data_IF_253237681486
#
_entry.id   IF_253237681486
#
_cell.length_a   1.000
_cell.length_b   1.000
_cell.length_c   1.000
_cell.angle_alpha   90.00
_cell.angle_beta   90.00
_cell.angle_gamma   90.00
#
_symmetry.space_group_name_H-M   'P 1'
#
loop_
_entity.id
_entity.type
_entity.pdbx_description
1 polymer ?
#
# COMPACT_ATOMS: atom_id res chain seq x y z
N UNK A 1 24.11 57.20 6.33
CA UNK A 1 22.91 56.39 7.14
C UNK A 1 23.13 55.12 6.18
N UNK A 2 22.74 53.99 7.35
CA UNK A 2 22.75 52.84 6.84
C UNK A 2 21.19 52.59 6.34
N UNK A 3 20.93 51.79 5.46
CA UNK A 3 18.98 51.54 5.04
C UNK A 3 19.83 50.12 6.16
N UNK A 4 18.41 50.62 7.06
CA UNK A 4 18.05 48.86 7.44
C UNK A 4 17.07 48.34 6.59
N UNK A 5 18.08 47.20 6.54
CA UNK A 5 16.65 45.79 5.54
C UNK A 5 15.74 45.67 6.36
N UNK A 6 14.77 45.86 5.83
CA UNK A 6 13.40 45.61 6.38
C UNK A 6 13.38 43.74 6.74
N UNK A 7 13.91 43.27 7.68
CA UNK A 7 13.50 42.28 8.38
C UNK A 7 12.71 41.57 7.36
N UNK A 8 13.03 40.22 7.02
CA UNK A 8 11.85 39.25 5.83
C UNK A 8 10.74 38.65 6.58
N UNK A 9 9.72 38.71 6.28
CA UNK A 9 8.53 38.14 7.58
C UNK A 9 8.68 36.62 7.20
N UNK A 10 8.34 36.41 8.34
CA UNK A 10 7.98 34.71 8.69
C UNK A 10 7.34 34.06 7.56
N UNK A 11 7.54 33.14 6.67
CA UNK A 11 6.60 32.24 6.22
C UNK A 11 6.04 31.49 6.84
N UNK A 12 4.66 31.63 7.12
CA UNK A 12 3.62 30.75 8.02
C UNK A 12 3.69 29.23 7.06
N UNK A 13 4.06 28.66 7.40
CA UNK A 13 4.50 27.01 7.25
C UNK A 13 2.60 26.67 7.33
N UNK A 14 1.56 26.90 6.73
CA UNK A 14 0.48 26.76 6.52
C UNK A 14 -0.13 25.84 5.29
N UNK A 15 0.59 25.13 4.52
CA UNK A 15 0.09 24.98 3.23
C UNK A 15 -0.70 23.57 3.25
N UNK A 16 -0.40 22.28 4.03
CA UNK A 16 -0.61 21.16 3.27
C UNK A 16 -2.02 20.80 4.41
N UNK A 17 -1.95 21.34 5.42
CA UNK A 17 -3.47 20.30 6.39
C UNK A 17 -4.59 21.60 5.82
N UNK A 18 -4.45 22.03 5.71
CA UNK A 18 -5.43 23.44 4.94
C UNK A 18 -5.93 22.80 3.86
N UNK A 19 -4.94 22.83 3.06
CA UNK A 19 -5.24 22.20 1.05
C UNK A 19 -6.17 21.08 1.45
N UNK A 20 -5.30 20.14 1.98
CA UNK A 20 -6.02 18.30 2.27
C UNK A 20 -7.33 18.87 2.91
N UNK A 21 -7.60 19.26 3.68
CA UNK A 21 -9.01 19.46 4.58
C UNK A 21 -9.61 20.34 3.62
N UNK A 22 -9.33 20.92 2.81
CA UNK A 22 -10.35 22.16 1.69
C UNK A 22 -10.34 21.11 0.84
N UNK A 23 -9.69 20.30 0.28
CA UNK A 23 -10.13 18.88 -0.76
C UNK A 23 -11.06 18.19 -0.03
N UNK A 24 -10.92 17.55 1.23
CA UNK A 24 -11.93 16.39 1.68
C UNK A 24 -13.26 17.34 2.30
N UNK A 25 -13.37 18.70 2.30
CA UNK A 25 -14.71 19.65 2.73
C UNK A 25 -15.39 19.98 0.86
N UNK A 26 -14.77 19.98 0.36
CA UNK A 26 -14.98 20.47 -1.27
C UNK A 26 -15.54 18.98 -1.52
N UNK A 27 -15.05 17.84 -1.47
CA UNK A 27 -15.63 16.37 -1.62
C UNK A 27 -17.03 16.30 -0.95
N UNK A 28 -16.96 16.83 -0.21
CA UNK A 28 -18.06 16.96 0.93
C UNK A 28 -19.24 17.50 0.75
N UNK A 29 -18.82 18.48 0.03
CA UNK A 29 -19.80 19.73 0.35
C UNK A 29 -20.34 20.35 -1.43
N UNK A 30 -19.79 19.68 -2.60
CA UNK A 30 -19.84 19.77 -3.67
C UNK A 30 -20.90 18.78 -3.88
N UNK A 31 -21.60 18.13 -3.62
CA UNK A 31 -22.65 17.43 -3.57
C UNK A 31 -24.48 18.69 -2.81
N UNK A 32 -23.98 19.63 -2.69
CA UNK A 32 -24.60 20.36 -2.26
C UNK A 32 -25.43 21.46 -3.25
N UNK A 33 -24.72 21.81 -4.85
CA UNK A 33 -24.91 22.34 -5.35
C UNK A 33 -25.55 21.99 -7.03
N UNK A 34 -26.06 20.63 -7.01
CA UNK A 34 -26.77 20.58 -8.28
C UNK A 34 -28.00 19.28 -7.90
N UNK A 35 -28.80 19.71 -7.18
CA UNK A 35 -30.07 18.65 -6.90
C UNK A 35 -31.00 18.80 -8.82
N UNK A 36 -31.27 17.29 -8.79
CA UNK A 36 -32.23 17.20 -9.81
C UNK A 36 -31.59 16.42 -10.54
N UNK A 37 -30.67 15.09 -10.79
CA UNK A 37 -31.14 13.79 -11.07
C UNK A 37 -30.50 12.23 -10.74
N UNK A 38 -31.21 11.58 -10.61
CA UNK A 38 -30.28 9.93 -10.63
C UNK A 38 -30.31 9.44 -9.14
N UNK A 39 -30.78 8.76 -8.62
CA UNK A 39 -30.66 7.78 -7.82
C UNK A 39 -29.98 6.49 -8.66
N UNK A 40 -28.62 6.32 -8.50
CA UNK A 40 -28.24 4.84 -8.65
C UNK A 40 -27.18 4.71 -7.47
N UNK A 41 -27.46 3.90 -5.93
CA UNK A 41 -26.46 3.36 -5.68
C UNK A 41 -25.44 2.36 -6.12
N UNK A 42 -24.55 2.69 -6.54
CA UNK A 42 -23.05 1.77 -6.57
C UNK A 42 -22.48 1.23 -4.91
N UNK A 43 -22.05 0.04 -5.16
CA UNK A 43 -20.50 0.12 -3.96
C UNK A 43 -19.50 1.07 -4.69
N UNK A 44 -19.12 2.08 -3.87
CA UNK A 44 -17.85 2.45 -4.65
C UNK A 44 -16.37 1.17 -4.51
N UNK A 45 -16.53 0.78 -6.07
CA UNK A 45 -15.13 -0.25 -6.38
C UNK A 45 -13.68 0.16 -5.51
N UNK A 46 -13.30 -0.50 -4.64
CA UNK A 46 -11.91 -0.26 -4.57
C UNK A 46 -11.39 -0.43 -5.93
N UNK A 47 -10.30 1.04 -5.35
CA UNK A 47 -9.04 1.06 -6.52
C UNK A 47 -8.10 0.63 -5.61
N UNK A 48 -6.94 -0.28 -6.19
CA UNK A 48 -5.70 -0.80 -5.38
C UNK A 48 -4.67 0.02 -6.34
N UNK A 49 -3.70 0.29 -6.09
CA UNK A 49 -2.13 0.68 -6.47
C UNK A 49 -1.30 -0.45 -6.94
N UNK A 50 -0.58 -0.37 -7.80
CA UNK A 50 -0.15 -0.89 -8.38
C UNK A 50 1.51 -0.73 -8.42
N UNK A 51 2.60 -1.91 -8.13
CA UNK A 51 3.72 -1.57 -7.33
C UNK A 51 4.69 -2.55 -8.57
N UNK A 52 5.48 -1.97 -9.38
CA UNK A 52 6.46 -2.76 -10.25
C UNK A 52 7.90 -2.77 -9.50
N UNK A 53 8.02 -3.50 -9.45
CA UNK A 53 9.90 -4.03 -8.92
C UNK A 53 10.61 -3.97 -9.83
N UNK A 54 10.50 -5.31 -11.09
CA UNK A 54 10.89 -5.24 -12.08
C UNK A 54 10.23 -5.03 -13.21
N UNK A 55 10.88 -4.82 -14.61
CA UNK A 55 10.30 -3.98 -15.45
C UNK A 55 9.83 -4.93 -16.49
N UNK A 56 8.03 -5.10 -16.16
CA UNK A 56 7.62 -5.55 -17.27
C UNK A 56 6.72 -6.84 -16.88
N UNK A 57 5.27 -5.36 -16.40
CA UNK A 57 3.84 -5.66 -15.80
C UNK A 57 3.22 -4.85 -16.97
N UNK A 58 1.95 -5.93 -17.42
CA UNK A 58 1.17 -5.30 -18.36
C UNK A 58 -0.27 -5.22 -17.47
N UNK A 59 -1.30 -4.15 -17.67
CA UNK A 59 -2.46 -4.24 -17.26
C UNK A 59 -3.63 -3.91 -18.25
N UNK A 60 -4.60 -4.90 -18.17
CA UNK A 60 -5.60 -4.93 -19.30
C UNK A 60 -6.96 -4.59 -18.27
N UNK A 61 -7.47 -3.24 -18.84
CA UNK A 61 -8.48 -3.12 -18.09
C UNK A 61 -9.91 -3.48 -18.87
N UNK A 62 -11.23 -3.80 -17.85
CA UNK A 62 -12.32 -4.32 -18.35
C UNK A 62 -12.22 -5.30 -19.22
N UNK A 63 -11.59 -6.00 -19.43
CA UNK A 63 -10.94 -7.40 -20.75
C UNK A 63 -10.77 -6.60 -22.50
N UNK A 64 -9.96 -5.54 -21.95
CA UNK A 64 -9.42 -4.92 -23.17
C UNK A 64 -7.86 -5.76 -23.41
N UNK A 65 -7.40 -5.20 -23.83
CA UNK A 65 -6.07 -5.66 -24.57
C UNK A 65 -5.26 -5.00 -23.37
N UNK A 66 -4.16 -5.99 -23.45
CA UNK A 66 -3.09 -5.97 -22.48
C UNK A 66 -1.98 -4.46 -22.66
N UNK A 67 -1.39 -3.50 -21.67
CA UNK A 67 -0.42 -2.28 -22.17
C UNK A 67 0.17 -2.48 -21.11
N UNK A 68 1.12 -1.96 -21.13
CA UNK A 68 2.53 -1.84 -20.44
C UNK A 68 1.92 -0.42 -19.44
N UNK A 69 1.80 -1.14 -18.00
CA UNK A 69 1.96 -0.57 -16.62
C UNK A 69 2.98 0.26 -16.76
N UNK A 70 2.72 1.15 -15.28
CA UNK A 70 3.39 2.12 -14.76
C UNK A 70 3.44 1.85 -13.00
N UNK A 71 4.68 1.94 -12.39
CA UNK A 71 4.71 2.39 -10.76
C UNK A 71 3.40 3.25 -9.89
N UNK A 72 2.51 3.32 -9.38
CA UNK A 72 1.60 4.28 -9.19
C UNK A 72 0.56 3.83 -10.12
N UNK A 73 0.33 2.92 -11.24
CA UNK A 73 -1.15 3.08 -11.75
C UNK A 73 -1.96 2.14 -11.11
N UNK A 74 -3.21 2.58 -11.43
CA UNK A 74 -4.64 2.21 -10.43
C UNK A 74 -4.79 1.00 -11.22
N UNK A 75 -5.63 -0.07 -10.43
CA UNK A 75 -5.94 -1.47 -10.66
C UNK A 75 -7.38 -1.39 -9.64
N UNK A 76 -8.62 -2.01 -10.68
CA UNK A 76 -9.95 -1.66 -10.10
C UNK A 76 -10.72 -2.97 -10.62
N UNK A 77 -11.55 -3.19 -9.96
CA UNK A 77 -12.36 -5.07 -10.54
C UNK A 77 -12.99 -4.96 -11.50
N UNK A 78 -12.78 -5.83 -12.76
CA UNK A 78 -12.59 -5.82 -13.84
C UNK A 78 -11.08 -5.85 -14.69
N UNK A 79 -10.34 -5.29 -13.85
CA UNK A 79 -8.36 -5.01 -14.27
C UNK A 79 -7.79 -6.82 -14.24
N UNK A 80 -7.34 -7.27 -15.37
CA UNK A 80 -6.37 -8.14 -15.46
C UNK A 80 -4.53 -7.51 -15.26
N UNK A 81 -4.23 -8.44 -14.84
CA UNK A 81 -2.67 -8.01 -14.19
C UNK A 81 -1.71 -9.30 -15.07
N UNK A 82 -0.62 -9.26 -15.72
CA UNK A 82 0.04 -9.87 -15.66
C UNK A 82 1.82 -10.01 -15.77
N UNK A 83 2.38 -10.76 -15.37
CA UNK A 83 3.76 -10.60 -15.06
C UNK A 83 4.32 -11.75 -16.20
N UNK A 84 5.42 -11.22 -17.21
CA UNK A 84 6.43 -12.15 -17.57
C UNK A 84 7.32 -13.04 -16.88
N UNK A 85 8.15 -13.54 -17.57
CA UNK A 85 9.43 -14.31 -17.11
C UNK A 85 10.46 -13.75 -15.95
N UNK A 86 10.68 -12.18 -16.24
CA UNK A 86 11.30 -11.11 -15.44
C UNK A 86 10.54 -10.25 -14.29
N UNK A 87 9.23 -10.21 -14.70
CA UNK A 87 7.96 -9.49 -13.83
C UNK A 87 8.18 -9.45 -12.60
N UNK A 88 7.95 -9.06 -11.91
CA UNK A 88 7.23 -8.63 -10.61
C UNK A 88 7.03 -7.36 -10.07
N UNK A 89 5.77 -7.87 -9.76
CA UNK A 89 4.77 -7.23 -9.47
C UNK A 89 3.83 -6.96 -7.97
N UNK A 90 3.52 -5.86 -7.24
CA UNK A 90 2.49 -6.23 -6.34
C UNK A 90 1.50 -4.90 -6.69
N UNK A 91 -0.09 -5.60 -5.92
CA UNK A 91 -1.54 -4.76 -6.21
C UNK A 91 -1.78 -4.15 -4.61
N UNK A 92 -2.04 -3.37 -3.93
CA UNK A 92 -1.85 -2.52 -2.42
C UNK A 92 -3.16 -2.28 -2.21
N UNK A 93 -4.20 -2.97 -1.60
CA UNK A 93 -5.80 -2.19 -0.97
C UNK A 93 -5.41 -1.49 -0.15
N UNK A 94 -6.73 -0.36 0.13
CA UNK A 94 -6.75 0.47 0.97
C UNK A 94 -6.51 0.30 2.01
N UNK A 95 -7.33 -0.92 2.68
CA UNK A 95 -7.36 -1.26 3.86
C UNK A 95 -6.02 -1.95 4.24
N UNK A 96 -4.57 -1.72 3.33
CA UNK A 96 -3.34 -2.66 3.73
C UNK A 96 -3.61 -4.35 3.00
N UNK A 97 -4.31 -4.68 2.68
CA UNK A 97 -4.42 -6.18 1.94
C UNK A 97 -3.08 -5.90 0.64
N UNK A 98 -2.28 -6.56 0.75
CA UNK A 98 -0.64 -6.44 -0.27
C UNK A 98 -1.13 -8.05 -0.96
N UNK A 99 -1.05 -8.08 -2.56
CA UNK A 99 -1.09 -9.00 -3.43
C UNK A 99 0.39 -8.56 -4.18
N UNK A 100 1.47 -9.86 -3.85
CA UNK A 100 2.53 -9.54 -4.44
C UNK A 100 2.61 -11.02 -5.61
N UNK A 101 2.70 -10.23 -7.12
CA UNK A 101 2.87 -11.08 -7.81
C UNK A 101 4.67 -11.90 -8.51
N UNK A 102 4.99 -12.94 -8.58
CA UNK A 102 5.87 -13.61 -9.16
C UNK A 102 6.11 -12.98 -10.46
N UNK A 103 7.23 -13.83 -11.01
CA UNK A 103 7.49 -14.12 -12.55
C UNK A 103 5.43 -15.36 -13.36
N UNK A 104 5.63 -14.90 -14.26
CA UNK A 104 4.89 -15.61 -15.46
C UNK A 104 3.44 -16.00 -14.57
N UNK A 105 2.98 -14.46 -13.94
CA UNK A 105 1.60 -14.75 -12.91
C UNK A 105 0.72 -14.28 -14.27
N UNK A 106 -0.46 -14.34 -13.49
CA UNK A 106 -1.91 -13.85 -14.26
C UNK A 106 -2.74 -13.72 -13.73
N UNK A 107 -3.49 -12.20 -13.33
CA UNK A 107 -4.77 -12.34 -12.30
C UNK A 107 -5.36 -11.45 -13.05
N UNK A 108 -7.21 -11.18 -12.12
CA UNK A 108 -7.78 -10.42 -12.29
C UNK A 108 -8.46 -9.81 -10.95
N UNK A 109 -8.28 -9.06 -10.76
CA UNK A 109 -9.37 -8.33 -9.74
C UNK A 109 -10.74 -8.49 -9.83
N UNK A 110 -11.51 -9.23 -9.67
CA UNK A 110 -12.80 -9.32 -10.27
C UNK A 110 -13.91 -8.69 -9.06
N UNK A 111 -13.30 -8.60 -7.78
CA UNK A 111 -14.47 -7.78 -6.95
C UNK A 111 -13.24 -7.14 -5.66
N UNK A 112 -13.46 -5.85 -5.59
CA UNK A 112 -13.25 -5.24 -4.43
C UNK A 112 -13.99 -4.49 -3.87
N UNK A 113 -14.85 -4.65 -2.42
CA UNK A 113 -15.92 -3.74 -2.04
C UNK A 113 -15.56 -3.04 -0.99
N UNK A 114 -15.71 -1.55 -0.71
CA UNK A 114 -15.73 -1.32 0.57
C UNK A 114 -17.34 -1.02 1.50
N UNK A 115 -17.16 -1.43 2.42
CA UNK A 115 -18.22 -0.63 3.53
C UNK A 115 -18.58 0.75 3.79
N UNK A 116 -19.26 0.94 3.91
CA UNK A 116 -20.21 2.77 4.15
C UNK A 116 -18.81 3.25 5.04
N UNK A 117 -18.00 2.44 6.06
CA UNK A 117 -17.27 3.00 6.79
C UNK A 117 -15.56 3.38 6.28
N UNK A 118 -15.71 2.72 5.13
CA UNK A 118 -14.07 2.28 4.71
C UNK A 118 -13.86 1.43 4.84
N UNK A 119 -14.17 0.71 5.36
CA UNK A 119 -13.58 -0.94 5.57
C UNK A 119 -13.62 -1.90 4.57
N UNK A 120 -12.74 -2.66 3.68
CA UNK A 120 -12.80 -3.66 3.15
C UNK A 120 -14.06 -4.43 3.84
N UNK A 121 -14.97 -4.53 2.76
CA UNK A 121 -15.92 -5.73 2.72
C UNK A 121 -15.57 -7.42 2.05
N UNK A 122 -15.42 -7.12 0.83
CA UNK A 122 -14.84 -8.35 0.19
C UNK A 122 -13.94 -8.10 -0.96
N UNK A 123 -12.80 -9.13 -0.97
CA UNK A 123 -11.88 -8.69 -2.36
C UNK A 123 -12.46 -10.41 -3.22
N UNK A 124 -12.18 -9.98 -4.04
CA UNK A 124 -11.85 -11.60 -5.19
C UNK A 124 -11.11 -11.54 -5.81
N UNK A 125 -10.02 -12.23 -6.45
CA UNK A 125 -8.79 -12.36 -7.40
C UNK A 125 -9.19 -13.52 -8.00
N UNK A 126 -9.60 -13.70 -9.17
CA UNK A 126 -9.54 -15.11 -10.53
C UNK A 126 -7.74 -15.03 -10.83
N UNK A 127 -6.94 -16.44 -10.42
CA UNK A 127 -5.72 -16.06 -10.54
C UNK A 127 -5.65 -17.26 -12.00
N UNK A 128 -5.10 -17.17 -13.28
CA UNK A 128 -5.05 -18.44 -14.17
C UNK A 128 -3.37 -19.09 -14.01
N UNK A 129 -2.73 -18.28 -13.47
CA UNK A 129 -1.09 -18.85 -13.64
C UNK A 129 0.28 -17.85 -12.87
N UNK A 130 0.96 -18.84 -12.52
CA UNK A 130 1.96 -18.51 -11.61
C UNK A 130 1.93 -18.18 -9.78
N UNK A 131 2.61 -17.48 -9.34
CA UNK A 131 2.81 -17.62 -7.92
C UNK A 131 2.56 -16.00 -7.44
N UNK A 132 1.35 -16.55 -6.26
CA UNK A 132 1.16 -14.90 -6.14
C UNK A 132 1.22 -15.02 -4.48
N UNK A 133 1.78 -14.31 -3.74
CA UNK A 133 1.66 -14.08 -2.05
C UNK A 133 0.49 -12.72 -1.72
N UNK A 134 -0.02 -13.31 -0.77
CA UNK A 134 -1.05 -12.35 -0.33
C UNK A 134 -1.37 -12.62 1.14
N UNK A 135 -0.76 -10.99 1.75
CA UNK A 135 -1.17 -10.27 3.05
C UNK A 135 -2.34 -9.82 3.29
N UNK A 136 -3.47 -10.57 4.07
CA UNK A 136 -4.61 -9.73 4.02
C UNK A 136 -4.59 -9.70 5.40
N UNK A 137 -5.22 -8.18 6.11
CA UNK A 137 -5.10 -7.30 7.05
C UNK A 137 -6.51 -7.95 7.66
N UNK A 138 -5.96 -8.09 9.14
CA UNK A 138 -6.87 -8.76 10.24
C UNK A 138 -7.03 -7.40 10.54
N UNK A 139 -8.31 -7.20 10.44
CA UNK A 139 -9.81 -6.31 10.75
C UNK A 139 -11.28 -6.48 10.90
N UNK A 140 -11.50 -6.17 11.57
CA UNK A 140 -13.00 -6.17 13.38
C UNK A 140 -13.95 -6.69 12.33
N UNK A 141 -14.31 -6.16 10.55
CA UNK A 141 -15.18 -6.52 9.70
C UNK A 141 -14.59 -8.00 9.07
N UNK A 142 -15.74 -8.81 9.37
CA UNK A 142 -16.28 -10.22 8.67
C UNK A 142 -15.64 -10.27 7.54
N UNK A 143 -14.60 -9.53 7.00
CA UNK A 143 -14.22 -9.17 5.33
C UNK A 143 -13.27 -10.66 5.06
N UNK A 144 -13.84 -10.90 3.78
CA UNK A 144 -13.55 -12.48 3.36
C UNK A 144 -12.69 -11.66 2.11
N UNK A 145 -11.46 -12.71 1.93
CA UNK A 145 -10.79 -12.66 0.71
C UNK A 145 -10.71 -14.14 -0.05
N UNK A 146 -11.14 -13.94 -1.10
CA UNK A 146 -10.70 -14.98 -2.12
C UNK A 146 -10.38 -15.18 -3.34
N UNK A 147 -9.06 -15.96 -3.88
CA UNK A 147 -8.68 -16.40 -4.96
C UNK A 147 -8.99 -17.50 -5.44
N UNK A 148 -9.44 -17.58 -6.26
CA UNK A 148 -10.20 -18.39 -7.26
C UNK A 148 -9.15 -19.08 -8.22
N UNK A 149 -8.48 -20.02 -8.48
CA UNK A 149 -8.22 -20.38 -9.77
C UNK A 149 -9.30 -21.87 -10.39
N UNK A 150 -8.71 -22.66 -11.51
CA UNK A 150 -9.72 -23.41 -12.19
C UNK A 150 -10.07 -24.17 -11.62
N UNK A 151 -9.28 -24.99 -10.83
CA UNK A 151 -9.01 -26.04 -9.89
C UNK A 151 -10.53 -26.21 -8.76
N UNK A 152 -9.59 -25.19 -7.74
CA UNK A 152 -10.61 -24.80 -6.62
C UNK A 152 -10.28 -23.09 -5.96
N UNK A 153 -10.94 -22.90 -4.91
CA UNK A 153 -10.96 -21.54 -4.12
C UNK A 153 -10.56 -21.88 -2.76
N UNK A 154 -9.82 -20.67 -2.68
CA UNK A 154 -8.98 -20.01 -1.41
C UNK A 154 -9.88 -19.40 -1.09
N UNK A 155 -10.53 -19.20 0.39
CA UNK A 155 -10.82 -18.36 1.46
C UNK A 155 -10.38 -18.05 2.41
N UNK A 156 -10.47 -16.92 2.55
CA UNK A 156 -9.48 -17.00 3.92
C UNK A 156 -9.87 -15.42 4.80
N UNK A 157 -9.59 -14.85 5.55
CA UNK A 157 -9.77 -14.15 6.65
C UNK A 157 -8.40 -13.37 7.76
N UNK A 158 -7.51 -12.47 6.78
CA UNK A 158 -6.39 -11.87 8.05
C UNK A 158 -5.28 -13.41 8.01
N UNK A 159 -4.81 -13.49 6.87
CA UNK A 159 -4.19 -14.70 6.50
C UNK A 159 -3.14 -14.04 5.71
N UNK A 160 -1.22 -14.95 5.76
CA UNK A 160 -0.71 -14.50 4.90
C UNK A 160 -0.45 -15.78 4.04
N UNK A 161 -0.63 -15.76 2.90
CA UNK A 161 -1.11 -17.35 2.26
C UNK A 161 0.08 -17.14 0.62
N UNK A 162 0.28 -18.06 0.17
CA UNK A 162 0.99 -17.97 -1.34
C UNK A 162 0.13 -19.18 -2.10
N UNK A 163 -0.96 -18.34 -3.01
CA UNK A 163 -1.33 -19.65 -4.15
C UNK A 163 -0.47 -19.61 -5.56
N UNK A 164 0.13 -20.52 -6.27
CA UNK A 164 0.54 -21.00 -7.08
C UNK A 164 -0.28 -21.98 -7.98
N UNK A 165 -0.21 -21.27 -9.04
CA UNK A 165 -1.50 -22.31 -10.47
C UNK A 165 0.08 -22.77 -11.39
N UNK A 166 0.00 -23.91 -11.34
CA UNK A 166 1.01 -24.59 -12.56
C UNK A 166 0.23 -24.41 -13.92
N UNK A 167 1.07 -24.93 -14.89
CA UNK A 167 0.89 -25.25 -15.83
C UNK A 167 -0.28 -26.31 -16.08
N UNK A 168 -0.30 -26.83 -15.48
CA UNK A 168 -1.15 -28.47 -15.45
C UNK A 168 -2.65 -27.59 -14.76
N UNK A 169 -2.61 -26.69 -14.16
CA UNK A 169 -4.23 -26.30 -13.93
C UNK A 169 -4.03 -26.68 -12.19
N UNK A 170 -3.37 -27.29 -11.81
CA UNK A 170 -3.47 -27.53 -10.34
C UNK A 170 -2.68 -26.00 -9.54
N UNK A 171 -3.71 -26.39 -8.56
CA UNK A 171 -3.27 -24.86 -7.39
C UNK A 171 -2.90 -25.28 -6.16
N UNK A 172 -1.87 -25.11 -5.83
CA UNK A 172 -0.51 -25.34 -5.03
C UNK A 172 -1.49 -23.99 -3.78
N UNK A 173 -1.56 -23.79 -2.15
CA UNK A 173 -1.73 -23.27 -1.63
C UNK A 173 -0.74 -23.64 -0.47
N UNK A 174 -0.15 -22.60 -0.02
CA UNK A 174 0.96 -22.65 1.41
C UNK A 174 0.10 -21.29 2.21
N UNK A 175 0.12 -21.66 3.73
CA UNK A 175 -0.59 -20.78 4.56
C UNK A 175 0.35 -20.71 6.08
N UNK A 176 0.63 -19.40 5.90
CA UNK A 176 2.04 -19.26 6.68
C UNK A 176 1.39 -18.36 7.69
N UNK A 177 0.19 -17.71 7.77
CA UNK A 177 -0.20 -17.14 8.94
C UNK A 177 -1.71 -16.96 8.96
N UNK A 178 -2.37 -17.46 9.98
CA UNK A 178 -3.84 -17.56 10.34
C UNK A 178 -4.40 -19.21 9.56
N UNK A 179 -5.81 -18.97 9.18
CA UNK A 179 -6.43 -20.00 8.52
C UNK A 179 -7.22 -20.15 7.35
N UNK A 180 -7.25 -20.75 6.53
CA UNK A 180 -8.05 -20.60 5.35
C UNK A 180 -8.71 -22.15 4.82
N UNK A 181 -9.63 -21.85 4.33
CA UNK A 181 -10.78 -22.35 3.94
C UNK A 181 -10.34 -22.71 2.48
N UNK A 182 -9.97 -24.17 1.98
CA UNK A 182 -10.06 -24.49 0.51
C UNK A 182 -10.79 -25.68 0.11
N UNK A 183 -11.97 -25.12 -0.90
CA UNK A 183 -12.96 -25.71 -1.13
C UNK A 183 -12.76 -25.86 -3.30
N UNK A 184 -13.27 -27.49 -3.37
CA UNK A 184 -12.74 -27.66 -4.85
C UNK A 184 -13.54 -28.85 -5.00
N UNK A 185 -13.46 -29.87 -5.55
CA UNK A 185 -14.48 -31.14 -5.35
C UNK A 185 -14.54 -31.64 -4.18
N UNK A 186 -14.08 -31.55 -2.88
CA UNK A 186 -13.74 -31.58 -1.62
C UNK A 186 -13.44 -30.52 -0.67
N UNK A 187 -13.68 -30.43 0.79
CA UNK A 187 -13.20 -29.24 1.32
C UNK A 187 -12.53 -29.53 2.07
N UNK A 188 -11.27 -28.45 2.53
CA UNK A 188 -10.45 -28.98 3.49
C UNK A 188 -9.80 -27.37 3.77
N UNK A 189 -10.37 -27.61 5.62
CA UNK A 189 -9.90 -26.33 6.29
C UNK A 189 -8.31 -26.59 6.50
N UNK A 190 -7.78 -25.28 6.81
CA UNK A 190 -5.94 -25.27 7.09
C UNK A 190 -6.00 -24.29 7.85
N UNK A 191 -4.88 -24.76 8.99
CA UNK A 191 -4.64 -23.97 10.24
C UNK A 191 -2.74 -23.64 9.90
N UNK A 192 -2.24 -23.03 10.27
CA UNK A 192 -0.94 -22.57 9.84
C UNK A 192 -0.06 -23.58 10.85
N UNK A 193 1.25 -23.70 10.44
CA UNK A 193 1.62 -23.91 8.95
C UNK A 193 1.32 -25.00 8.26
N UNK A 194 0.49 -24.85 6.78
CA UNK A 194 -0.11 -26.02 5.99
C UNK A 194 0.31 -25.72 4.75
N UNK A 195 0.50 -26.81 3.59
CA UNK A 195 0.09 -26.39 2.64
C UNK A 195 -0.95 -27.27 2.34
N UNK A 196 -1.62 -27.67 1.04
CA UNK A 196 -2.70 -28.50 0.33
C UNK A 196 -2.68 -28.28 -1.12
N UNK A 197 -2.51 -29.16 -1.86
CA UNK A 197 -2.84 -29.02 -3.56
C UNK A 197 -4.36 -29.49 -3.89
N UNK A 198 -4.68 -29.10 -4.67
CA UNK A 198 -5.95 -29.44 -5.66
C UNK A 198 -5.42 -29.86 -7.00
N UNK A 199 -5.86 -31.01 -7.64
CA UNK A 199 -5.40 -31.29 -8.91
C UNK A 199 -5.99 -30.60 -9.71
N UNK A 200 -6.09 -30.62 -11.44
CA UNK A 200 -6.77 -29.97 -12.04
C UNK A 200 -8.05 -30.40 -12.44
N UNK A 201 -8.72 -31.52 -11.18
CA UNK A 201 -9.92 -31.74 -11.07
C UNK A 201 -10.14 -31.46 -10.03
N UNK A 202 -9.52 -30.35 -9.57
CA UNK A 202 -10.51 -29.97 -8.22
C UNK A 202 -10.11 -31.00 -6.89
N UNK A 203 -9.87 -32.23 -7.10
CA UNK A 203 -9.62 -33.17 -5.43
C UNK A 203 -8.47 -32.52 -5.17
N UNK A 204 -8.72 -32.05 -3.52
CA UNK A 204 -7.80 -31.38 -2.78
C UNK A 204 -7.33 -32.41 -1.91
N UNK A 205 -5.82 -32.18 -1.88
CA UNK A 205 -5.18 -33.26 -1.36
C UNK A 205 -4.95 -33.07 0.21
N UNK A 206 -4.55 -33.97 1.27
CA UNK A 206 -4.79 -33.69 2.59
C UNK A 206 -4.07 -32.55 3.12
N UNK A 207 -3.72 -31.45 3.67
CA UNK A 207 -3.48 -30.45 4.28
C UNK A 207 -2.29 -31.76 5.13
N UNK A 208 -0.82 -30.62 4.67
CA UNK A 208 0.47 -31.22 5.58
C UNK A 208 1.50 -30.16 5.82
N UNK A 209 2.91 -30.38 6.15
CA UNK A 209 3.92 -29.17 6.21
C UNK A 209 4.22 -28.76 4.57
N UNK A 210 4.40 -27.25 5.15
CA UNK A 210 4.90 -26.37 4.01
C UNK A 210 6.22 -27.35 3.64
N UNK A 211 6.59 -27.70 2.32
CA UNK A 211 7.23 -28.32 1.49
C UNK A 211 8.70 -27.13 1.09
N UNK A 212 10.04 -27.04 0.74
CA UNK A 212 10.83 -26.44 0.69
C UNK A 212 10.91 -26.30 -0.85
N UNK A 213 10.38 -25.08 -1.36
CA UNK A 213 10.52 -24.74 -3.02
C UNK A 213 11.31 -23.73 -3.38
N UNK A 214 12.65 -24.14 -4.16
CA UNK A 214 13.91 -23.62 -4.78
C UNK A 214 13.19 -22.52 -5.83
N UNK A 215 12.04 -23.09 -6.53
CA UNK A 215 11.56 -21.22 -7.56
C UNK A 215 10.84 -20.51 -6.50
N UNK A 216 10.54 -20.51 -5.40
CA UNK A 216 9.21 -19.79 -4.81
C UNK A 216 9.92 -18.61 -3.92
N UNK A 217 10.00 -17.80 -4.50
CA UNK A 217 10.54 -16.55 -4.18
C UNK A 217 10.12 -16.32 -2.26
N UNK A 218 8.92 -16.22 -2.82
CA UNK A 218 7.98 -15.63 -1.13
C UNK A 218 8.62 -16.13 0.08
N UNK A 219 8.74 -17.30 0.20
CA UNK A 219 9.80 -17.99 1.88
C UNK A 219 10.32 -16.52 2.12
N UNK A 220 11.45 -16.27 1.53
CA UNK A 220 13.12 -15.40 1.98
C UNK A 220 12.29 -13.96 1.69
N UNK A 221 11.87 -13.71 1.11
CA UNK A 221 10.71 -12.28 1.01
C UNK A 221 9.76 -12.05 2.36
N UNK A 222 9.08 -13.39 2.50
CA UNK A 222 8.27 -13.23 3.76
C UNK A 222 9.14 -13.11 5.33
N UNK A 223 10.04 -13.90 5.51
CA UNK A 223 11.22 -14.14 6.21
C UNK A 223 11.58 -12.30 6.74
N UNK A 224 11.79 -11.94 5.36
CA UNK A 224 12.42 -10.26 5.33
C UNK A 224 11.52 -9.46 6.13
N UNK A 225 10.33 -9.40 5.32
CA UNK A 225 9.52 -8.79 5.55
C UNK A 225 9.05 -8.90 7.13
N UNK A 226 8.93 -10.09 7.52
CA UNK A 226 8.07 -10.00 9.21
C UNK A 226 10.01 -9.62 10.14
N UNK A 227 10.71 -10.21 9.89
CA UNK A 227 12.25 -9.51 10.50
C UNK A 227 12.30 -7.61 10.38
N UNK A 228 12.13 -7.34 9.14
CA UNK A 228 12.18 -5.56 9.38
C UNK A 228 10.47 -5.26 10.05
N UNK A 229 9.69 -5.97 9.89
CA UNK A 229 8.79 -5.56 10.74
C UNK A 229 8.18 -5.42 12.00
N UNK A 230 8.99 -6.69 12.62
CA UNK A 230 9.24 -6.43 14.44
C UNK A 230 10.12 -5.68 14.55
N UNK A 231 9.18 -4.90 16.15
CA UNK A 231 9.60 -3.77 16.85
C UNK A 231 9.93 -2.32 15.95
N UNK A 232 8.76 -2.57 15.00
CA UNK A 232 8.68 -1.09 14.10
C UNK A 232 7.34 -0.41 14.29
N UNK A 233 7.18 0.54 13.84
CA UNK A 233 5.97 0.96 13.42
C UNK A 233 5.12 0.48 12.34
N UNK A 234 3.97 0.14 12.65
CA UNK A 234 3.12 -0.82 11.43
C UNK A 234 2.84 0.54 10.48
N UNK A 235 3.08 0.31 8.90
CA UNK A 235 2.59 1.43 7.91
C UNK A 235 4.10 1.91 7.37
N UNK A 236 4.99 1.96 8.31
CA UNK A 236 6.62 2.46 7.85
C UNK A 236 7.64 1.61 6.67
N UNK A 237 6.90 0.17 6.73
CA UNK A 237 7.39 -0.76 5.77
C UNK A 237 7.18 -0.53 4.66
N UNK A 238 8.35 -0.89 3.70
CA UNK A 238 8.48 -0.53 2.10
C UNK A 238 9.54 -1.62 1.75
N UNK A 239 9.24 -2.67 0.86
CA UNK A 239 9.70 -3.37 0.14
C UNK A 239 10.54 -2.85 -1.57
N UNK A 240 11.77 -3.55 -1.65
CA UNK A 240 12.38 -3.27 -2.47
C UNK A 240 12.89 -5.13 -3.47
N UNK A 241 12.51 -4.80 -4.56
CA UNK A 241 13.15 -5.75 -5.64
C UNK A 241 13.47 -5.81 -6.55
N UNK A 242 15.49 -5.70 -6.69
CA UNK A 242 15.87 -5.04 -7.66
C UNK A 242 16.11 -6.32 -8.68
N UNK A 243 16.84 -6.33 -9.92
CA UNK A 243 17.35 -7.12 -10.46
C UNK A 243 17.99 -8.06 -9.84
N UNK A 244 18.41 -9.34 -10.89
CA UNK A 244 19.39 -10.73 -10.34
C UNK A 244 20.90 -9.93 -10.24
N UNK A 245 21.13 -9.97 -9.02
CA UNK A 245 22.58 -9.84 -8.64
C UNK A 245 23.45 -10.35 -8.96
N UNK A 246 24.80 -10.01 -9.21
CA UNK A 246 25.50 -11.13 -9.11
C UNK A 246 27.25 -11.02 -8.28
N UNK A 247 28.03 -11.69 -8.54
CA UNK A 247 29.52 -11.48 -7.69
C UNK A 247 29.79 -10.11 -7.74
N UNK A 248 30.30 -9.45 -6.68
CA UNK A 248 30.78 -8.21 -6.83
C UNK A 248 30.01 -7.05 -7.36
N UNK A 249 29.13 -7.35 -7.85
CA UNK A 249 28.13 -6.23 -8.01
C UNK A 249 27.46 -5.95 -6.64
N UNK A 250 26.93 -4.20 -6.81
CA UNK A 250 25.89 -3.61 -5.93
C UNK A 250 24.83 -3.07 -6.65
N UNK A 251 23.65 -3.43 -5.67
CA UNK A 251 22.36 -2.57 -5.43
C UNK A 251 22.18 -1.34 -4.70
N UNK A 252 21.74 -0.69 -4.90
CA UNK A 252 21.02 0.48 -3.67
C UNK A 252 19.51 0.83 -4.01
N UNK A 253 18.96 0.98 -2.65
CA UNK A 253 17.67 1.67 -2.75
C UNK A 253 17.76 2.35 -1.83
N UNK A 254 16.76 3.36 -1.56
CA UNK A 254 16.68 5.05 -0.62
C UNK A 254 15.46 4.45 0.07
N UNK A 255 15.62 4.57 1.39
CA UNK A 255 14.35 5.16 2.01
C UNK A 255 13.78 6.42 2.80
N UNK A 256 12.80 7.12 2.97
CA UNK A 256 12.89 8.27 3.88
C UNK A 256 12.38 8.26 4.86
N UNK A 257 13.47 8.35 6.09
CA UNK A 257 13.50 8.69 7.69
C UNK A 257 12.58 9.61 8.09
N UNK A 258 11.80 9.60 8.81
CA UNK A 258 11.74 11.20 9.50
C UNK A 258 12.06 11.02 10.90
N UNK A 259 12.91 10.56 11.18
CA UNK A 259 13.63 10.32 12.76
C UNK A 259 12.28 9.47 13.77
N UNK A 260 13.33 9.00 15.01
CA UNK A 260 12.77 8.20 15.68
C UNK A 260 13.72 7.30 16.58
N UNK A 261 13.14 6.05 16.75
CA UNK A 261 14.34 5.20 17.11
C UNK A 261 15.22 4.69 16.44
N UNK A 262 14.66 3.93 15.61
CA UNK A 262 16.36 3.51 14.43
C UNK A 262 15.30 3.13 12.90
N UNK A 263 15.91 2.68 12.02
CA UNK A 263 15.88 2.18 11.02
C UNK A 263 16.21 0.66 10.94
N UNK A 264 15.43 -0.18 10.49
CA UNK A 264 15.93 -1.56 10.13
C UNK A 264 15.35 -1.82 9.39
N UNK A 265 16.64 -2.74 8.25
CA UNK A 265 16.21 -3.39 6.97
C UNK A 265 16.85 -4.90 7.07
N UNK A 266 15.91 -5.64 6.22
CA UNK A 266 16.25 -7.33 6.18
C UNK A 266 16.66 -7.35 4.81
N UNK A 267 17.00 -8.53 4.60
CA UNK A 267 17.88 -8.63 3.63
C UNK A 267 17.43 -10.12 3.12
N UNK A 268 16.35 -10.59 2.14
CA UNK A 268 15.76 -12.14 2.04
C UNK A 268 16.95 -12.37 0.75
N UNK A 269 17.34 -13.35 0.39
CA UNK A 269 17.51 -13.94 -0.33
C UNK A 269 17.58 -15.64 -0.49
N UNK A 270 17.21 -16.76 -1.49
CA UNK A 270 17.49 -17.91 -1.25
C UNK A 270 18.59 -18.81 -0.91
N UNK A 271 19.55 -18.26 -1.17
CA UNK A 271 20.75 -19.13 -0.56
C UNK A 271 22.63 -18.47 -0.91
N UNK A 272 22.13 -17.72 -2.06
CA UNK A 272 23.69 -17.11 -2.13
C UNK A 272 24.70 -16.72 -0.42
N UNK A 273 25.72 -16.04 -1.44
CA UNK A 273 26.28 -15.12 0.15
C UNK A 273 26.12 -13.41 -0.21
N UNK A 274 25.22 -12.62 0.35
CA UNK A 274 25.37 -11.83 0.18
C UNK A 274 25.58 -10.47 1.26
N UNK A 275 25.55 -9.31 1.29
CA UNK A 275 25.94 -8.52 2.54
C UNK A 275 25.16 -7.63 2.46
N UNK A 276 24.57 -6.86 3.20
CA UNK A 276 23.85 -5.71 3.41
C UNK A 276 24.45 -4.38 4.01
N UNK A 277 24.30 -3.15 3.55
CA UNK A 277 24.76 -2.54 4.26
C UNK A 277 23.89 -1.07 4.65
N UNK A 278 23.62 -0.20 5.34
CA UNK A 278 22.68 0.66 5.84
C UNK A 278 23.25 2.13 6.54
N UNK A 279 23.08 2.71 5.00
CA UNK A 279 24.23 4.11 4.95
C UNK A 279 23.02 4.96 5.52
N UNK A 280 23.49 5.53 6.66
CA UNK A 280 22.89 6.80 7.37
C UNK A 280 22.88 8.11 6.62
N UNK A 281 22.19 9.36 7.09
CA UNK A 281 22.05 10.71 6.44
C UNK A 281 23.64 11.52 6.86
N UNK A 282 24.12 10.89 7.92
CA UNK A 282 25.48 11.71 8.63
C UNK A 282 27.10 10.49 7.83
N UNK A 283 26.70 9.70 6.39
CA UNK A 283 28.25 8.40 6.32
C UNK A 283 28.12 7.64 7.31
N UNK A 284 27.46 7.22 8.53
CA UNK A 284 27.51 6.23 9.37
C UNK A 284 26.93 4.82 8.85
N UNK A 285 27.78 3.95 8.44
CA UNK A 285 27.17 2.87 7.79
C UNK A 285 27.33 1.49 8.63
N UNK A 286 26.00 0.76 9.27
CA UNK A 286 25.79 0.12 9.48
C UNK A 286 25.98 -1.28 8.82
N UNK A 287 26.71 -2.46 8.78
CA UNK A 287 26.84 -3.88 7.98
C UNK A 287 26.53 -4.83 8.76
N UNK A 288 25.80 -5.89 7.82
CA UNK A 288 25.52 -7.04 7.94
C UNK A 288 25.38 -8.24 7.38
N UNK A 289 26.27 -9.61 7.50
CA UNK A 289 26.38 -10.59 6.63
C UNK A 289 25.90 -11.66 7.35
N UNK A 290 25.67 -12.79 6.74
CA UNK A 290 25.05 -14.26 7.03
C UNK A 290 24.25 -15.23 6.99
N UNK A 291 23.63 -15.78 7.29
CA UNK A 291 22.23 -16.56 6.53
C UNK A 291 21.21 -15.83 6.38
N UNK A 292 20.14 -15.67 5.48
CA UNK A 292 18.75 -15.15 5.05
C UNK A 292 18.34 -15.66 5.78
N UNK A 293 17.48 -14.18 6.35
CA UNK A 293 17.38 -13.27 6.14
C UNK A 293 18.59 -12.16 7.08
N UNK A 294 19.29 -11.59 6.51
CA UNK A 294 20.54 -10.78 7.01
C UNK A 294 19.59 -9.67 7.51
N UNK A 295 19.56 -9.33 9.14
CA UNK A 295 18.89 -7.97 9.71
C UNK A 295 20.10 -6.89 10.04
N UNK A 296 19.62 -5.70 9.83
CA UNK A 296 20.69 -4.57 9.92
C UNK A 296 20.21 -3.50 10.51
N UNK A 297 20.30 -3.21 12.04
CA UNK A 297 19.47 -1.61 12.73
C UNK A 297 20.52 -0.73 12.55
N UNK A 298 20.22 0.41 11.95
CA UNK A 298 20.85 2.02 12.19
C UNK A 298 19.88 1.89 13.58
N UNK A 299 20.19 1.90 14.86
CA UNK A 299 19.88 2.94 15.84
C UNK A 299 20.28 4.35 15.96
N UNK A 300 20.01 5.13 14.99
CA UNK A 300 20.08 6.66 15.17
C UNK A 300 18.64 7.45 14.48
N UNK A 301 18.22 8.34 15.55
CA UNK A 301 16.96 8.69 15.25
C UNK A 301 17.26 9.97 14.42
N UNK A 302 18.36 10.30 12.84
CA UNK A 302 18.85 11.14 12.70
C UNK A 302 18.00 10.75 11.44
N UNK A 303 17.02 11.92 11.51
CA UNK A 303 16.22 12.35 9.97
C UNK A 303 16.83 12.27 8.55
N UNK A 304 16.52 11.99 7.55
CA UNK A 304 17.00 12.08 6.46
C UNK A 304 16.58 10.65 5.44
N UNK A 305 17.92 10.66 4.30
CA UNK A 305 17.61 10.19 3.31
C UNK A 305 18.49 8.95 3.64
N UNK A 306 17.87 7.24 3.96
CA UNK A 306 18.71 6.08 4.31
C UNK A 306 18.70 5.30 2.83
N UNK A 307 20.31 5.03 2.98
CA UNK A 307 20.43 4.13 1.74
C UNK A 307 20.45 2.43 1.96
N UNK A 308 19.98 1.71 1.39
CA UNK A 308 20.44 0.47 2.08
C UNK A 308 21.25 0.18 0.20
N UNK A 309 22.53 -0.45 0.91
CA UNK A 309 23.25 -1.18 0.15
C UNK A 309 23.64 -2.68 0.25
N UNK A 310 22.99 -3.56 -1.57
CA UNK A 310 23.26 -4.68 -1.30
C UNK A 310 24.19 -5.16 -2.25
N UNK A 311 25.28 -6.51 -1.37
CA UNK A 311 26.33 -6.37 -2.21
C UNK A 311 26.40 -7.96 -2.55
N UNK A 312 26.69 -8.46 -3.75
CA UNK A 312 27.17 -10.01 -4.09
C UNK A 312 28.05 -10.25 -3.28
N UNK A 313 27.97 -11.81 -2.63
CA UNK A 313 29.76 -12.17 -2.16
C UNK A 313 29.93 -12.97 -3.52
N UNK A 314 28.88 -14.35 -2.84
CA UNK A 314 29.55 -15.10 -3.69
C UNK A 314 28.49 -16.74 -3.87
N UNK A 315 28.19 -17.69 -4.83
CA UNK A 315 27.41 -18.54 -4.93
C UNK A 315 26.01 -17.68 -5.71
N UNK A 316 26.10 -16.61 -6.10
CA UNK A 316 25.45 -16.07 -7.35
C UNK A 316 24.84 -16.56 -8.61
N UNK A 317 25.74 -17.27 -9.18
CA UNK A 317 25.61 -18.16 -10.38
C UNK A 317 25.83 -17.26 -11.57
N UNK A 318 25.45 -17.53 -12.78
CA UNK A 318 25.77 -16.84 -14.17
C UNK A 318 24.37 -16.24 -14.69
N UNK A 319 23.06 -16.16 -13.73
CA UNK A 319 21.95 -15.77 -14.33
C UNK A 319 21.80 -15.11 -12.76
N UNK A 320 22.40 -14.45 -11.46
CA UNK A 320 21.96 -14.08 -10.72
C UNK A 320 21.53 -14.80 -9.73
N UNK A 321 21.11 -14.04 -8.49
CA UNK A 321 20.00 -14.19 -7.66
C UNK A 321 19.19 -12.76 -7.12
N UNK A 322 17.96 -13.07 -6.99
CA UNK A 322 17.37 -11.58 -7.28
C UNK A 322 17.14 -10.87 -5.40
N UNK A 323 17.84 -10.52 -4.84
CA UNK A 323 17.29 -10.01 -3.25
C UNK A 323 16.29 -9.38 -3.38
N UNK A 324 15.73 -9.62 -1.82
CA UNK A 324 14.76 -8.95 -1.83
C UNK A 324 14.84 -7.87 -0.20
N UNK A 325 14.49 -6.90 -0.23
CA UNK A 325 14.75 -5.90 0.87
C UNK A 325 13.53 -5.18 1.31
N UNK A 326 13.31 -5.74 2.86
CA UNK A 326 12.12 -5.03 3.44
C UNK A 326 13.10 -3.55 4.42
N UNK A 327 12.60 -2.78 4.52
CA UNK A 327 12.93 -1.58 5.21
C UNK A 327 11.75 -0.90 5.99
N UNK A 328 11.88 -0.96 7.09
CA UNK A 328 10.74 -0.73 8.13
C UNK A 328 11.53 -0.12 9.40
N UNK A 329 10.86 1.52 9.99
CA UNK A 329 11.47 2.33 11.25
C UNK A 329 10.45 2.41 12.43
N UNK A 330 10.78 2.47 13.25
CA UNK A 330 10.16 3.03 14.53
C UNK A 330 10.16 4.54 14.82
N UNK A 331 9.18 4.99 14.36
CA UNK A 331 8.57 6.34 14.53
C UNK A 331 7.26 6.71 14.82
N UNK A 332 7.67 7.52 15.44
CA UNK A 332 6.07 8.10 16.47
C UNK A 332 4.87 8.43 15.92
N UNK A 333 3.66 8.37 16.05
CA UNK A 333 2.23 8.35 15.55
C UNK A 333 1.69 9.19 16.31
N UNK A 334 2.44 10.75 15.86
CA UNK A 334 2.06 11.75 16.22
C UNK A 334 1.63 12.89 14.98
N UNK A 335 0.77 13.81 15.57
CA UNK A 335 0.88 14.89 14.40
C UNK A 335 2.25 15.46 14.72
N UNK A 336 2.84 15.75 13.47
CA UNK A 336 4.15 16.44 13.76
C UNK A 336 4.43 16.59 12.49
N UNK A 337 4.95 18.20 12.01
CA UNK A 337 5.67 18.05 10.22
C UNK A 337 6.87 18.19 10.43
N UNK A 338 7.88 17.52 9.77
CA UNK A 338 9.29 17.16 9.56
C UNK A 338 9.85 17.67 8.51
N UNK A 339 10.47 18.19 8.40
CA UNK A 339 11.48 18.23 6.99
C UNK A 339 13.07 18.47 7.30
N UNK A 340 13.31 17.51 6.90
CA UNK A 340 15.05 17.54 7.35
C UNK A 340 15.95 16.18 6.84
N UNK A 341 17.09 16.72 5.95
CA UNK A 341 17.81 16.17 4.57
C UNK A 341 17.42 15.05 4.22
N UNK A 342 15.97 16.32 3.12
CA UNK A 342 14.94 15.74 2.49
C UNK A 342 14.36 14.89 2.35
N UNK A 343 14.26 14.28 3.61
CA UNK A 343 13.24 13.62 4.29
C UNK A 343 12.08 14.62 4.68
N UNK A 344 10.68 14.08 4.36
CA UNK A 344 9.68 14.50 4.88
C UNK A 344 8.64 14.33 5.39
N UNK A 345 7.95 14.29 6.30
CA UNK A 345 6.66 13.54 7.34
C UNK A 345 5.29 14.89 7.71
N UNK A 346 4.57 14.33 7.28
CA UNK A 346 3.30 15.37 7.94
C UNK A 346 2.70 14.46 8.14
N UNK A 347 1.98 14.49 9.38
CA UNK A 347 1.14 14.07 10.48
C UNK A 347 -0.17 14.65 10.91
N UNK A 348 -0.99 14.19 10.52
CA UNK A 348 -2.47 15.03 10.66
C UNK A 348 -2.99 14.53 11.44
N UNK A 349 -3.85 15.10 12.52
CA UNK A 349 -4.75 14.33 13.53
C UNK A 349 -5.76 14.75 13.05
N UNK A 350 -7.14 14.68 13.47
CA UNK A 350 -8.26 15.11 13.21
C UNK A 350 -8.48 16.00 13.72
N UNK A 351 -7.94 16.57 14.61
CA UNK A 351 -7.43 18.32 15.19
C UNK A 351 -7.38 19.14 14.06
N UNK A 352 -6.11 18.46 13.36
CA UNK A 352 -5.34 19.52 12.36
C UNK A 352 -6.38 19.40 11.13
N UNK A 353 -6.74 18.46 10.96
CA UNK A 353 -8.03 18.40 9.62
C UNK A 353 -8.99 19.33 9.75
N UNK A 354 -9.30 19.79 10.91
CA UNK A 354 -10.56 20.35 11.08
C UNK A 354 -9.69 22.20 11.73
N UNK A 355 -8.76 22.35 12.48
CA UNK A 355 -8.97 23.13 12.81
C UNK A 355 -7.81 24.42 11.74
N UNK A 356 -8.67 25.67 11.86
CA UNK A 356 -8.20 26.72 10.89
C UNK A 356 -9.60 26.73 9.10
N UNK A 357 -10.12 25.73 9.33
CA UNK A 357 -10.85 25.74 8.36
C UNK A 357 -11.78 27.04 8.41
N UNK A 358 -11.77 27.67 7.08
CA UNK A 358 -12.82 29.05 7.45
C UNK A 358 -13.57 28.97 5.99
N UNK A 359 -14.30 28.74 5.84
CA UNK A 359 -15.31 28.93 4.68
C UNK A 359 -16.63 29.44 4.96
N UNK A 360 -16.78 30.36 4.32
CA UNK A 360 -18.49 30.84 3.96
C UNK A 360 -19.31 29.69 4.49
N UNK A 361 -20.26 30.04 5.05
CA UNK A 361 -21.37 29.18 5.05
C UNK A 361 -21.50 27.57 5.85
N UNK A 362 -20.13 27.53 6.13
CA UNK A 362 -19.86 25.84 6.72
C UNK A 362 -19.79 26.12 8.63
N UNK A 363 -20.36 25.41 8.93
CA UNK A 363 -20.66 24.96 10.64
C UNK A 363 -20.42 23.61 11.18
N UNK A 364 -20.33 23.63 12.37
CA UNK A 364 -20.57 22.61 13.00
C UNK A 364 -19.34 21.10 12.11
N UNK A 365 -18.39 21.80 11.39
CA UNK A 365 -17.68 20.72 10.89
C UNK A 365 -16.81 19.83 12.32
N UNK A 366 -16.68 18.20 11.67
CA UNK A 366 -15.78 17.63 12.42
C UNK A 366 -15.68 16.34 11.60
N UNK A 367 -14.36 16.15 11.37
CA UNK A 367 -13.18 15.38 11.01
C UNK A 367 -12.88 14.04 11.55
N UNK A 368 -13.07 13.14 10.91
CA UNK A 368 -12.43 11.72 12.22
C UNK A 368 -11.68 10.91 11.51
N UNK A 369 -10.24 10.97 11.83
CA UNK A 369 -9.37 9.40 11.22
C UNK A 369 -9.91 8.39 11.60
N UNK A 370 -10.18 7.37 10.93
CA UNK A 370 -11.06 6.00 11.19
C UNK A 370 -10.04 4.94 11.40
N UNK A 371 -9.81 4.54 11.92
CA UNK A 371 -9.21 3.27 12.05
C UNK A 371 -7.07 3.64 12.06
N UNK A 372 -6.79 2.19 12.11
CA UNK A 372 -5.19 1.85 11.26
C UNK A 372 -5.10 1.52 10.48
N UNK A 373 -4.33 1.98 8.96
CA UNK A 373 -4.51 1.06 7.86
C UNK A 373 -3.08 1.36 7.66
N UNK A 374 -2.55 0.33 6.79
CA UNK A 374 -0.56 0.38 6.27
C UNK A 374 -0.32 0.97 5.04
N UNK A 375 -1.31 1.22 4.28
CA UNK A 375 -1.08 1.58 2.46
C UNK A 375 -2.21 2.56 2.26
N UNK A 376 -2.75 3.87 3.47
CA UNK A 376 -4.09 4.35 2.66
C UNK A 376 -4.49 5.47 4.33
N UNK A 377 -5.24 6.34 4.47
CA UNK A 377 -5.99 6.59 4.91
C UNK A 377 -7.88 6.75 5.10
N UNK A 378 -8.31 6.30 6.17
CA UNK A 378 -10.08 6.27 5.67
C UNK A 378 -10.43 7.53 6.78
N UNK A 379 -10.92 8.44 6.26
CA UNK A 379 -11.14 10.08 6.51
C UNK A 379 -13.28 10.16 7.03
N UNK A 380 -13.60 9.99 8.17
CA UNK A 380 -14.95 10.49 7.85
C UNK A 380 -15.24 12.03 8.32
N UNK A 381 -16.43 12.58 7.66
CA UNK A 381 -16.36 14.34 7.64
C UNK A 381 -18.26 14.20 8.23
N UNK A 382 -18.31 15.36 8.79
CA UNK A 382 -19.67 15.68 9.21
C UNK A 382 -19.87 17.20 9.05
N UNK A 383 -20.63 17.48 8.74
CA UNK A 383 -21.26 19.39 9.29
C UNK A 383 -22.07 19.91 8.34
N UNK A 384 -22.53 21.47 8.21
CA UNK A 384 -23.48 22.02 7.58
C UNK A 384 -23.18 22.88 6.96
N UNK A 385 -23.49 23.24 5.96
CA UNK A 385 -23.14 24.42 4.78
C UNK A 385 -24.56 24.65 4.49
N UNK A 386 -24.59 26.21 4.75
CA UNK A 386 -25.58 27.37 4.27
C UNK A 386 -27.37 26.38 4.94
N UNK A 387 -26.98 25.88 6.08
CA UNK A 387 -27.89 25.40 6.87
C UNK A 387 -28.23 24.05 6.66
N UNK A 388 -27.92 23.40 5.33
CA UNK A 388 -28.03 21.96 5.29
C UNK A 388 -26.99 20.88 5.89
N UNK A 389 -27.26 19.56 6.47
CA UNK A 389 -25.90 18.71 7.00
C UNK A 389 -25.55 17.83 5.71
N UNK A 390 -24.33 17.16 6.11
CA UNK A 390 -24.04 16.44 5.22
C UNK A 390 -23.00 15.50 6.11
N UNK A 391 -22.62 14.73 5.27
CA UNK A 391 -21.45 13.46 6.11
C UNK A 391 -21.35 12.30 4.75
N UNK A 392 -19.72 12.16 5.21
CA UNK A 392 -19.46 11.18 4.10
C UNK A 392 -18.49 10.77 4.61
N UNK A 393 -17.54 10.40 3.65
CA UNK A 393 -16.20 9.28 3.60
C UNK A 393 -15.35 9.55 2.39
N UNK A 394 -14.09 9.47 3.19
CA UNK A 394 -13.53 9.93 1.98
C UNK A 394 -12.00 8.81 2.05
N UNK A 395 -11.34 8.21 1.25
CA UNK A 395 -9.89 7.28 1.16
C UNK A 395 -8.93 8.40 0.58
N UNK A 396 -7.83 8.49 1.58
CA UNK A 396 -6.74 8.90 0.59
C UNK A 396 -5.46 7.39 0.00
N UNK A 397 -5.18 7.72 -0.72
CA UNK A 397 -3.95 6.47 -1.30
C UNK A 397 -2.97 7.56 -1.38
N UNK A 398 -1.83 6.40 -1.40
CA UNK A 398 -0.73 7.01 -2.44
C UNK A 398 -0.73 6.81 -3.83
N UNK A 399 -0.85 7.73 -4.67
CA UNK A 399 -0.52 7.49 -6.46
C UNK A 399 0.27 8.39 -7.14
N UNK A 400 1.34 7.72 -8.24
CA UNK A 400 2.40 8.46 -8.40
C UNK A 400 3.24 8.77 -6.93
N UNK A 401 3.74 10.15 -7.67
CA UNK A 401 4.57 10.79 -5.96
C UNK A 401 3.14 11.71 -5.70
N UNK A 402 1.99 11.79 -5.45
CA UNK A 402 1.15 12.54 -4.48
C UNK A 402 -0.08 11.51 -4.24
N UNK A 403 -0.88 12.08 -3.99
CA UNK A 403 -2.29 11.59 -2.96
C UNK A 403 -3.22 11.51 -4.09
N UNK A 404 -3.84 10.07 -3.88
CA UNK A 404 -5.42 9.89 -4.72
C UNK A 404 -6.18 10.22 -3.49
N UNK A 405 -7.90 10.82 -3.73
CA UNK A 405 -8.97 10.98 -3.02
C UNK A 405 -9.89 10.72 -3.38
N UNK A 406 -10.24 9.73 -2.56
CA UNK A 406 -11.67 8.62 -3.58
C UNK A 406 -12.54 8.93 -2.56
N UNK A 407 -13.82 9.58 -3.01
CA UNK A 407 -15.16 9.57 -2.26
C UNK A 407 -15.80 7.76 -2.54
N UNK A 408 -15.60 7.17 -0.64
CA UNK A 408 -16.28 6.14 -0.70
C UNK A 408 -17.77 6.45 -0.67
N UNK A 409 -18.34 7.64 0.07
CA UNK A 409 -19.44 7.71 0.61
C UNK A 409 -19.90 8.91 1.02
N UNK A 410 -20.87 9.67 0.19
CA UNK A 410 -21.39 11.24 0.73
C UNK A 410 -23.10 11.08 1.18
N UNK A 411 -23.88 11.51 1.87
CA UNK A 411 -24.90 12.22 2.15
C UNK A 411 -24.68 13.82 2.33
N UNK A 412 -25.58 14.77 1.53
CA UNK A 412 -26.22 15.52 1.44
C UNK A 412 -27.86 15.80 1.64
N UNK A 413 -28.13 16.85 2.92
CA UNK A 413 -29.87 16.50 2.96
C UNK A 413 -30.52 15.13 2.96
N UNK A 414 -29.54 14.33 3.42
CA UNK A 414 -30.64 12.68 3.65
C UNK A 414 -30.32 12.23 2.25
N UNK A 415 -30.09 12.69 1.18
CA UNK A 415 -29.77 11.94 0.03
C UNK A 415 -28.50 11.47 -0.32
N UNK A 416 -28.02 10.42 -1.01
CA UNK A 416 -26.53 9.56 -1.27
C UNK A 416 -26.54 10.54 -2.66
N UNK A 417 -25.02 11.04 -2.76
CA UNK A 417 -24.62 11.34 -3.14
C UNK A 417 -23.68 10.29 -4.27
N UNK A 418 -23.54 10.59 -5.79
CA UNK A 418 -22.64 8.98 -6.46
C UNK A 418 -21.31 9.90 -6.37
N UNK A 419 -20.17 9.05 -6.13
CA UNK A 419 -18.82 9.06 -6.30
C UNK A 419 -18.58 10.32 -7.20
N UNK A 420 -18.94 9.99 -8.64
CA UNK A 420 -18.36 10.76 -10.01
C UNK A 420 -18.58 11.94 -9.65
N UNK A 421 -20.06 12.03 -9.05
CA UNK A 421 -20.21 13.87 -9.18
C UNK A 421 -19.38 14.64 -8.10
N UNK A 422 -18.88 13.54 -6.89
CA UNK A 422 -17.95 14.67 -5.79
C UNK A 422 -16.54 15.08 -7.09
N UNK A 423 -16.01 13.49 -7.71
CA UNK A 423 -14.52 13.92 -8.51
C UNK A 423 -14.39 14.92 -8.98
N UNK A 424 -15.78 15.25 -9.95
CA UNK A 424 -15.55 16.09 -11.42
C UNK A 424 -15.33 17.54 -10.65
N UNK A 425 -16.02 17.81 -9.57
CA UNK A 425 -15.87 19.34 -9.03
C UNK A 425 -14.62 19.73 -8.05
N UNK A 426 -14.10 18.52 -7.67
CA UNK A 426 -12.54 18.58 -6.81
C UNK A 426 -11.65 19.81 -7.57
N UNK A 427 -11.67 18.56 -9.10
CA UNK A 427 -10.48 19.44 -10.26
C UNK A 427 -11.09 21.01 -10.54
N UNK A 428 -11.77 20.77 -10.66
CA UNK A 428 -12.35 22.48 -10.94
C UNK A 428 -12.39 23.74 -9.51
N UNK A 429 -12.00 23.13 -8.23
CA UNK A 429 -12.05 24.18 -7.24
C UNK A 429 -11.00 24.16 -6.37
N UNK A 430 -9.85 23.19 -6.59
CA UNK A 430 -8.81 23.17 -6.32
C UNK A 430 -7.86 23.46 -6.50
N UNK A 431 -8.07 23.39 -8.38
CA UNK A 431 -6.87 23.39 -9.36
C UNK A 431 -5.80 22.22 -9.80
N UNK A 432 -6.45 20.88 -9.19
CA UNK A 432 -5.35 19.73 -8.95
C UNK A 432 -6.71 18.49 -9.22
N UNK A 433 -5.72 17.80 -10.22
CA UNK A 433 -6.82 16.25 -10.04
C UNK A 433 -6.51 15.84 -8.63
N UNK A 434 -7.45 15.34 -8.24
CA UNK A 434 -7.92 14.55 -7.18
C UNK A 434 -7.74 12.94 -7.27
N UNK A 435 -7.09 12.39 -8.68
CA UNK A 435 -6.41 11.01 -8.81
C UNK A 435 -4.95 11.11 -8.80
N UNK A 436 -4.40 12.71 -8.54
CA UNK A 436 -3.14 12.65 -8.12
C UNK A 436 -2.75 14.37 -7.52
N UNK A 437 -3.01 13.80 -6.25
CA UNK A 437 -3.27 15.97 -5.51
C UNK A 437 -1.14 15.75 -5.13
N UNK A 438 -0.71 16.86 -5.44
CA UNK A 438 0.68 17.45 -5.45
C UNK A 438 0.67 17.66 -3.94
N UNK A 439 1.44 17.51 -2.74
CA UNK A 439 1.72 18.18 -1.72
C UNK A 439 2.69 18.72 -1.49
N UNK A 440 3.62 19.27 -2.52
CA UNK A 440 4.94 19.71 -2.61
C UNK A 440 6.11 19.00 -2.30
N UNK A 441 5.98 17.18 -2.28
CA UNK A 441 7.16 16.80 -1.93
C UNK A 441 6.35 15.27 -2.91
N UNK A 442 7.58 14.36 -3.07
CA UNK A 442 7.28 13.12 -3.48
C UNK A 442 7.13 12.28 -2.17
N UNK A 443 5.70 11.47 -2.67
CA UNK A 443 4.63 10.84 -1.43
C UNK A 443 5.16 9.26 -1.71
N UNK A 444 6.13 8.35 -0.84
CA UNK A 444 6.42 7.39 -0.54
C UNK A 444 5.62 6.49 0.04
N UNK A 445 5.55 6.74 1.21
CA UNK A 445 4.23 5.60 2.58
C UNK A 445 3.34 6.53 2.83
N UNK A 446 1.83 6.56 3.06
CA UNK A 446 0.61 6.75 3.81
C UNK A 446 0.17 5.84 3.92
N UNK A 447 0.02 6.29 5.60
CA UNK A 447 -0.67 5.07 6.52
C UNK A 447 -1.43 6.03 7.95
N UNK A 448 -2.30 5.33 8.27
CA UNK A 448 -2.85 5.55 9.75
C UNK A 448 -2.47 4.95 11.27
N UNK A 449 -2.04 5.52 12.19
CA UNK A 449 -1.88 5.15 13.05
C UNK A 449 -2.05 5.88 14.19
N UNK A 450 -2.91 5.69 15.67
CA UNK A 450 -3.39 6.09 16.50
C UNK A 450 -4.14 7.54 16.19
N UNK A 451 -4.87 7.34 14.97
CA UNK A 451 -6.17 8.38 14.38
C UNK A 451 -5.24 9.50 13.94
N UNK A 452 -4.12 9.30 13.44
CA UNK A 452 -3.03 10.48 13.14
C UNK A 452 -3.09 9.72 11.23
N UNK A 453 -3.25 10.65 10.51
CA UNK A 453 -2.70 10.30 9.00
C UNK A 453 -1.20 11.00 9.19
N UNK A 454 -0.51 9.55 8.49
CA UNK A 454 1.29 9.78 8.14
C UNK A 454 1.18 10.04 7.16
N UNK A 455 1.77 10.80 6.48
CA UNK A 455 2.35 11.27 4.93
C UNK A 455 3.79 11.35 5.30
N UNK A 456 4.76 10.14 4.92
CA UNK A 456 5.78 10.28 4.75
C UNK A 456 6.94 10.53 3.45
N UNK A 457 7.70 10.82 2.96
CA UNK A 457 8.64 10.91 1.81
C UNK A 457 9.49 11.83 1.45
N UNK A 458 9.90 12.44 0.28
CA UNK A 458 11.34 13.14 -0.06
C UNK A 458 10.80 14.20 -0.48
N UNK A 459 11.42 15.77 -0.63
CA UNK A 459 12.06 16.83 -1.44
C UNK A 459 12.04 16.39 -3.01
N UNK A 460 11.63 16.93 -2.93
CA UNK A 460 12.10 17.24 -4.88
C UNK A 460 13.10 17.53 -5.06
N UNK A 461 14.62 17.08 -5.11
CA UNK A 461 15.61 17.37 -5.39
C UNK A 461 15.93 18.79 -6.49
#
# INVERSE_FOLDING_TARGET
MAAVAAKAAPRRRRGLSWILALVIILLLVGAAAVWLNTSASASTNAVATLTIFQPTTSVAHDGGDYATATTGSTVQAGDALKTDAKGRAAIQLPDGTLTRLARNAELTLTSAHFAKDGNLQDASIVQKAGRTFTNVQHRVSGATFKVSGQSATATVRGTKFEVYIKADGSMLVKLFEGELDFDGKNHVHMVTPQQATADAQGNIGSAGPILPDTDDPFVAELAASNAAGQDTTPGTEQDYIGPPLHNGEQQQFTYSYAGGKLVKAALGYPGSAMKLQVKAPDGQTYTGTGASPIVVIADSGLAGIYTMVIIGVSGLGANGETPFVSVAASEPCVSTNIDQRGAVRRGLSSHDLTSNIQISGLSNLSMTVVGKSLAGAIITGKGTFNGAGWTGTVILLRHGTGLQVIPAAATAFGVKVPASQVVSQIGTVVGQDPSNVNVGFIVERLFTCNGVVIIDGRMTS
#
